data_IF_172178941708
#
_entry.id   IF_172178941708
#
_cell.length_a   1.000
_cell.length_b   1.000
_cell.length_c   1.000
_cell.angle_alpha   90.00
_cell.angle_beta   90.00
_cell.angle_gamma   90.00
#
_symmetry.space_group_name_H-M   'P 1'
#
loop_
_entity.id
_entity.type
_entity.pdbx_description
1 polymer ?
#
# COMPACT_ATOMS: atom_id res chain seq x y z
N UNK A 1 -10.81 -14.22 22.65
CA UNK A 1 -9.84 -13.48 22.10
C UNK A 1 -10.21 -12.99 20.41
N UNK A 2 -10.69 -13.86 20.04
CA UNK A 2 -11.63 -13.39 18.34
C UNK A 2 -12.40 -12.91 18.49
N UNK A 3 -14.04 -13.26 19.18
CA UNK A 3 -15.11 -12.53 19.58
C UNK A 3 -14.95 -11.42 20.53
N UNK A 4 -13.96 -11.47 20.76
CA UNK A 4 -13.62 -9.60 21.59
C UNK A 4 -13.36 -8.78 20.75
N UNK A 5 -12.71 -8.99 19.74
CA UNK A 5 -12.07 -8.56 18.95
C UNK A 5 -13.39 -8.01 17.48
N UNK A 6 -14.13 -9.34 17.25
CA UNK A 6 -15.01 -9.27 16.39
C UNK A 6 -16.57 -7.74 16.68
N UNK A 7 -16.53 -7.84 18.24
CA UNK A 7 -17.20 -7.33 19.14
C UNK A 7 -16.96 -5.38 18.79
N UNK A 8 -15.54 -5.21 19.06
CA UNK A 8 -14.86 -4.10 19.08
C UNK A 8 -15.10 -3.61 17.41
N UNK A 9 -15.07 -4.52 16.66
CA UNK A 9 -15.46 -3.94 15.47
C UNK A 9 -16.81 -3.42 15.26
N UNK A 10 -17.63 -3.84 15.81
CA UNK A 10 -19.24 -3.85 15.21
C UNK A 10 -19.38 -2.72 16.67
N UNK A 11 -18.99 -2.35 17.54
CA UNK A 11 -19.32 -1.79 18.20
C UNK A 11 -18.70 0.18 17.40
N UNK A 12 -17.50 -0.01 16.98
CA UNK A 12 -16.81 1.02 16.32
C UNK A 12 -17.72 1.52 14.99
N UNK A 13 -19.29 0.93 14.89
CA UNK A 13 -20.14 1.18 13.16
C UNK A 13 -21.42 1.48 14.38
N UNK A 14 -21.38 1.58 15.32
CA UNK A 14 -22.74 1.80 16.02
C UNK A 14 -23.40 3.45 15.72
N UNK A 15 -24.49 3.11 15.55
CA UNK A 15 -25.47 4.40 14.90
C UNK A 15 -25.67 4.72 13.57
N UNK A 16 -24.71 3.73 12.94
CA UNK A 16 -24.29 3.96 11.10
C UNK A 16 -25.66 3.42 10.68
N UNK A 17 -26.42 3.95 10.09
CA UNK A 17 -27.42 3.19 8.90
C UNK A 17 -27.02 3.10 7.66
N UNK A 18 -27.30 1.50 7.67
CA UNK A 18 -26.57 0.75 6.05
C UNK A 18 -25.29 0.56 6.32
N UNK A 19 -24.10 0.19 7.91
CA UNK A 19 -22.94 -0.15 8.17
C UNK A 19 -22.80 -1.81 7.60
N UNK A 20 -23.90 -2.23 7.50
CA UNK A 20 -23.42 -3.51 7.00
C UNK A 20 -22.15 -4.17 6.43
N UNK A 21 -22.30 -3.57 5.29
CA UNK A 21 -21.04 -4.07 4.21
C UNK A 21 -19.73 -3.67 5.04
N UNK A 22 -19.57 -2.42 5.63
CA UNK A 22 -18.62 -1.65 6.23
C UNK A 22 -17.86 -2.60 7.02
N UNK A 23 -19.15 -3.00 7.84
CA UNK A 23 -18.64 -4.43 9.36
C UNK A 23 -17.47 -5.49 8.80
N UNK A 24 -18.24 -5.92 7.72
CA UNK A 24 -18.09 -7.14 6.79
C UNK A 24 -16.59 -6.67 6.14
N UNK A 25 -16.52 -5.88 5.26
CA UNK A 25 -15.10 -5.12 5.25
C UNK A 25 -13.72 -5.51 6.09
N UNK A 26 -14.21 -4.61 7.35
CA UNK A 26 -13.18 -4.32 8.47
C UNK A 26 -13.50 -5.70 9.33
N UNK A 27 -14.33 -6.81 9.52
CA UNK A 27 -14.04 -7.98 10.09
C UNK A 27 -13.35 -8.86 8.62
N UNK A 28 -13.24 -8.81 7.56
CA UNK A 28 -12.66 -9.63 6.63
C UNK A 28 -11.45 -8.80 6.44
N UNK A 29 -11.24 -7.48 6.67
CA UNK A 29 -9.61 -6.77 6.81
C UNK A 29 -8.70 -7.40 7.72
N UNK A 30 -9.36 -7.50 9.16
CA UNK A 30 -8.86 -8.10 10.32
C UNK A 30 -8.23 -9.87 10.10
N UNK A 31 -9.52 -10.92 9.69
CA UNK A 31 -9.48 -11.84 9.74
C UNK A 31 -8.91 -12.80 8.75
N UNK A 32 -9.04 -12.22 7.40
CA UNK A 32 -8.86 -12.46 5.95
C UNK A 32 -10.20 -13.15 5.14
N UNK A 33 -11.01 -12.88 6.29
CA UNK A 33 -12.43 -14.10 5.54
C UNK A 33 -13.55 -13.47 6.60
N UNK A 34 -14.81 -13.87 6.08
CA UNK A 34 -15.80 -13.92 7.19
C UNK A 34 -16.53 -15.19 8.07
N UNK A 35 -15.60 -15.37 9.21
CA UNK A 35 -16.16 -16.61 10.02
C UNK A 35 -17.83 -16.18 10.51
N UNK A 36 -18.13 -17.61 10.66
CA UNK A 36 -19.51 -17.40 11.05
C UNK A 36 -19.88 -16.66 12.03
N UNK A 37 -19.41 -17.11 13.11
CA UNK A 37 -19.25 -16.36 14.61
C UNK A 37 -19.54 -14.57 14.09
N UNK A 38 -18.75 -14.24 13.04
CA UNK A 38 -18.64 -12.96 13.03
C UNK A 38 -20.47 -12.32 12.38
N UNK A 39 -20.36 -12.99 11.07
CA UNK A 39 -21.48 -12.73 10.58
C UNK A 39 -22.97 -13.00 11.55
N UNK A 40 -22.97 -14.30 12.58
CA UNK A 40 -23.80 -14.01 13.85
C UNK A 40 -23.97 -13.01 14.38
N UNK A 41 -23.09 -12.28 15.13
CA UNK A 41 -22.68 -10.99 15.77
C UNK A 41 -23.39 -10.12 14.88
N UNK A 42 -22.47 -10.06 13.78
CA UNK A 42 -23.36 -9.01 12.51
C UNK A 42 -24.54 -8.95 12.31
N UNK A 43 -25.55 -9.93 12.41
CA UNK A 43 -26.74 -10.32 12.37
C UNK A 43 -27.77 -9.58 13.24
N UNK A 44 -26.81 -10.49 14.85
CA UNK A 44 -27.59 -10.18 16.12
C UNK A 44 -27.75 -8.27 16.32
N UNK A 45 -26.72 -7.95 15.92
CA UNK A 45 -26.60 -6.08 16.35
C UNK A 45 -27.07 -5.83 15.05
N UNK A 46 -27.26 -5.93 13.87
CA UNK A 46 -28.50 -5.44 12.84
C UNK A 46 -29.80 -5.51 13.11
N UNK A 47 -30.10 -6.43 13.86
CA UNK A 47 -31.42 -6.79 14.08
C UNK A 47 -32.25 -7.37 12.45
N UNK A 48 -31.05 -8.01 11.92
CA UNK A 48 -31.41 -9.37 10.56
C UNK A 48 -31.31 -10.83 10.97
N UNK A 49 -31.67 -11.24 9.86
CA UNK A 49 -31.88 -12.46 9.79
C UNK A 49 -30.22 -12.75 9.72
N UNK A 50 -29.39 -14.30 9.98
CA UNK A 50 -28.71 -14.67 9.65
C UNK A 50 -28.53 -14.47 8.49
N UNK A 51 -29.66 -15.35 7.21
CA UNK A 51 -29.82 -15.63 6.06
C UNK A 51 -29.70 -14.05 5.12
N UNK A 52 -30.30 -12.86 5.80
CA UNK A 52 -29.66 -11.69 4.86
C UNK A 52 -28.41 -11.49 4.93
N UNK A 53 -27.63 -11.69 6.14
CA UNK A 53 -26.09 -11.23 6.39
C UNK A 53 -25.66 -12.46 4.81
N UNK A 54 -25.63 -13.35 5.22
CA UNK A 54 -25.33 -14.68 4.23
C UNK A 54 -25.57 -13.93 2.69
N UNK A 55 -26.99 -13.21 2.50
CA UNK A 55 -27.19 -13.18 1.20
C UNK A 55 -26.54 -11.72 0.99
N UNK A 56 -25.94 -10.81 1.78
CA UNK A 56 -24.93 -9.82 2.00
C UNK A 56 -23.39 -10.04 1.25
N UNK A 57 -22.74 -11.27 1.86
CA UNK A 57 -21.34 -11.60 1.62
C UNK A 57 -21.76 -12.33 0.92
N UNK A 58 -22.59 -13.16 -0.17
CA UNK A 58 -22.14 -13.77 -1.15
C UNK A 58 -22.74 -12.69 -2.10
N UNK A 59 -23.17 -11.95 -2.00
CA UNK A 59 -23.87 -10.93 -3.26
C UNK A 59 -22.69 -10.22 -3.81
N UNK A 60 -21.79 -9.62 -2.54
CA UNK A 60 -20.78 -8.79 -3.31
C UNK A 60 -19.12 -9.84 -2.74
N UNK A 61 -18.47 -10.11 -4.30
CA UNK A 61 -17.58 -10.81 -4.55
C UNK A 61 -16.07 -10.34 -3.80
N UNK A 62 -16.09 -8.91 -3.32
CA UNK A 62 -15.16 -8.34 -2.83
C UNK A 62 -15.22 -9.20 -1.21
N UNK A 63 -16.20 -9.62 -0.47
CA UNK A 63 -16.16 -10.66 0.74
C UNK A 63 -16.21 -11.87 0.19
N UNK A 64 -15.11 -12.63 1.01
CA UNK A 64 -15.15 -14.44 1.11
C UNK A 64 -15.72 -14.40 2.34
N UNK A 65 -16.38 -15.78 2.31
CA UNK A 65 -16.71 -16.43 3.28
C UNK A 65 -15.72 -17.70 3.88
N UNK A 66 -14.82 -18.06 2.78
CA UNK A 66 -13.70 -18.75 2.32
C UNK A 66 -12.49 -17.98 3.10
N UNK A 67 -11.50 -18.89 3.91
CA UNK A 67 -10.00 -18.26 4.14
C UNK A 67 -9.33 -18.18 2.83
N UNK A 68 -8.90 -16.60 2.96
CA UNK A 68 -8.00 -16.11 1.52
C UNK A 68 -6.92 -16.55 2.25
N UNK A 69 -5.26 -16.39 1.24
CA UNK A 69 -4.09 -16.15 1.44
C UNK A 69 -3.54 -15.73 1.68
N UNK A 70 -2.49 -14.97 2.28
CA UNK A 70 -2.02 -13.40 2.92
C UNK A 70 -1.77 -12.77 1.15
N UNK A 71 -1.61 -13.45 0.22
CA UNK A 71 -1.42 -12.57 -1.38
C UNK A 71 -2.69 -12.65 -1.96
N UNK A 72 -3.41 -11.65 -2.60
CA UNK A 72 -4.90 -11.82 -3.19
C UNK A 72 -4.65 -11.33 -4.72
N UNK A 73 -4.18 -11.95 -5.86
CA UNK A 73 -4.08 -11.81 -6.68
C UNK A 73 -5.52 -12.31 -7.93
N UNK A 74 -6.11 -10.98 -8.71
CA UNK A 74 -7.09 -10.88 -8.82
C UNK A 74 -6.28 -10.04 -11.00
N UNK A 75 -6.87 -10.96 -11.54
CA UNK A 75 -6.64 -10.81 -12.78
C UNK A 75 -8.29 -10.71 -13.39
N UNK A 76 -8.27 -9.63 -13.99
CA UNK A 76 -9.25 -8.71 -15.34
C UNK A 76 -9.22 -10.02 -16.32
N UNK A 77 -10.61 -10.29 -16.50
CA UNK A 77 -11.16 -11.21 -17.71
C UNK A 77 -12.28 -10.30 -18.75
N UNK A 78 -12.35 -9.08 -18.59
CA UNK A 78 -13.48 -8.08 -18.83
C UNK A 78 -12.94 -7.96 -20.23
N UNK A 79 -13.92 -7.97 -20.75
CA UNK A 79 -14.05 -8.21 -23.17
C UNK A 79 -12.68 -7.35 -23.52
N UNK A 80 -12.17 -6.11 -23.23
CA UNK A 80 -10.81 -5.55 -23.42
C UNK A 80 -9.66 -6.38 -23.10
N UNK A 81 -9.63 -6.86 -21.41
CA UNK A 81 -8.54 -7.70 -21.31
C UNK A 81 -8.58 -8.98 -21.67
N UNK A 82 -10.01 -9.41 -21.81
CA UNK A 82 -9.82 -11.05 -22.58
C UNK A 82 -9.38 -11.04 -24.61
N UNK A 83 -9.35 -9.88 -25.00
CA UNK A 83 -8.74 -10.22 -26.08
C UNK A 83 -7.73 -9.60 -25.94
N UNK A 84 -7.32 -9.06 -24.96
CA UNK A 84 -5.50 -8.57 -24.92
C UNK A 84 -5.06 -9.85 -24.34
N UNK A 85 -5.69 -11.32 -24.20
CA UNK A 85 -4.50 -11.96 -23.90
C UNK A 85 -4.23 -12.82 -22.30
N UNK A 86 -5.38 -11.78 -21.70
CA UNK A 86 -5.90 -11.92 -20.39
C UNK A 86 -6.10 -13.68 -19.76
N UNK A 87 -6.17 -14.08 -20.35
CA UNK A 87 -6.89 -15.71 -20.02
C UNK A 87 -5.68 -16.50 -20.13
N UNK A 88 -4.52 -15.95 -21.12
CA UNK A 88 -3.04 -16.77 -21.15
C UNK A 88 -2.06 -16.39 -19.80
N UNK A 89 -2.89 -15.05 -19.19
CA UNK A 89 -1.69 -14.15 -17.78
C UNK A 89 -2.40 -15.43 -16.90
N UNK A 90 -3.41 -15.83 -16.74
CA UNK A 90 -4.30 -16.70 -15.49
C UNK A 90 -3.69 -18.06 -15.35
N UNK A 91 -3.23 -18.70 -16.74
CA UNK A 91 -2.80 -19.76 -16.98
C UNK A 91 -1.14 -19.60 -16.11
N UNK A 92 -0.64 -18.39 -16.40
CA UNK A 92 0.78 -18.65 -16.34
C UNK A 92 0.55 -18.57 -14.63
N UNK A 93 -0.39 -17.54 -14.04
CA UNK A 93 -0.62 -17.47 -12.47
C UNK A 93 -0.59 -18.97 -11.95
N UNK A 94 -1.62 -19.64 -12.57
CA UNK A 94 -1.91 -20.64 -12.09
C UNK A 94 -0.90 -21.86 -12.13
N UNK A 95 -0.33 -21.63 -13.27
CA UNK A 95 0.76 -22.67 -13.58
C UNK A 95 2.21 -22.56 -12.14
N UNK A 96 2.49 -21.12 -12.01
CA UNK A 96 3.35 -20.60 -10.94
C UNK A 96 3.42 -21.02 -9.57
N UNK A 97 1.92 -20.74 -9.28
CA UNK A 97 1.33 -21.07 -7.92
C UNK A 97 0.92 -22.51 -7.55
N UNK A 98 0.41 -23.13 -8.72
CA UNK A 98 -0.29 -24.94 -8.46
C UNK A 98 -1.32 -24.73 -8.41
N UNK A 99 -2.07 -23.79 -8.34
CA UNK A 99 -3.72 -23.68 -7.98
C UNK A 99 -4.31 -23.10 -9.58
N UNK A 100 -5.80 -23.42 -9.38
CA UNK A 100 -6.60 -23.01 -10.41
C UNK A 100 -7.27 -21.87 -9.66
N UNK A 101 -7.56 -20.93 -10.65
CA UNK A 101 -8.55 -19.67 -10.43
C UNK A 101 -9.80 -19.70 -9.50
N UNK A 102 -9.84 -19.14 -8.53
CA UNK A 102 -10.63 -19.28 -7.45
C UNK A 102 -10.37 -20.05 -6.10
N UNK A 103 -8.91 -20.03 -6.10
CA UNK A 103 -8.33 -21.15 -5.01
C UNK A 103 -7.31 -20.65 -3.87
N UNK A 104 -7.02 -21.24 -3.32
CA UNK A 104 -6.28 -20.92 -2.54
C UNK A 104 -4.86 -21.68 -2.20
N UNK A 105 -3.59 -21.52 -2.01
CA UNK A 105 -2.99 -22.43 -2.01
C UNK A 105 -2.71 -23.03 -0.86
N UNK A 106 -1.83 -24.52 -0.28
CA UNK A 106 -2.14 -25.43 0.51
C UNK A 106 -1.24 -24.44 1.67
N UNK A 107 -0.53 -23.85 1.36
CA UNK A 107 0.50 -22.45 2.57
C UNK A 107 -0.22 -21.73 3.05
N UNK A 108 -1.85 -21.10 2.08
CA UNK A 108 -2.39 -20.05 2.76
C UNK A 108 -1.39 -18.73 2.29
N UNK A 109 -0.60 -18.53 1.32
CA UNK A 109 0.11 -17.37 1.10
C UNK A 109 -0.21 -17.03 -0.06
N UNK A 110 -0.90 -17.21 -1.23
CA UNK A 110 -1.33 -17.08 -2.19
C UNK A 110 -2.90 -17.62 -2.01
N UNK A 111 -3.74 -16.37 -3.12
CA UNK A 111 -4.99 -16.54 -3.47
C UNK A 111 -5.11 -16.43 -4.81
N UNK A 112 -6.03 -17.44 -6.03
CA UNK A 112 -5.65 -16.17 -7.07
C UNK A 112 -7.15 -16.20 -7.61
N UNK A 113 -7.39 -15.35 -7.94
CA UNK A 113 -9.26 -14.77 -8.37
C UNK A 113 -9.44 -14.44 -9.75
N UNK A 114 -10.22 -14.47 -10.93
CA UNK A 114 -10.58 -13.55 -11.86
C UNK A 114 -11.93 -12.40 -11.51
N UNK A 115 -11.67 -11.40 -12.06
CA UNK A 115 -12.41 -10.38 -11.69
C UNK A 115 -13.29 -10.41 -13.34
N UNK A 116 -14.38 -9.83 -13.70
CA UNK A 116 -15.21 -9.44 -14.80
C UNK A 116 -14.93 -8.60 -15.29
N UNK A 117 -14.43 -7.00 -14.65
CA UNK A 117 -14.44 -6.38 -14.93
C UNK A 117 -13.29 -4.94 -14.33
N UNK A 118 -12.56 -4.44 -13.89
CA UNK A 118 -12.17 -3.32 -13.40
C UNK A 118 -12.08 -2.24 -13.69
N UNK A 119 -12.82 -2.01 -15.15
CA UNK A 119 -13.24 -0.12 -15.57
C UNK A 119 -11.75 0.42 -16.05
N UNK A 120 -10.46 -0.34 -16.18
CA UNK A 120 -9.57 0.09 -16.58
C UNK A 120 -9.04 -0.33 -17.92
N UNK A 121 -10.11 -0.16 -18.96
CA UNK A 121 -9.43 -0.92 -20.19
C UNK A 121 -8.40 -0.35 -21.01
N UNK A 122 -7.75 0.50 -20.59
CA UNK A 122 -7.19 1.12 -21.27
C UNK A 122 -5.31 0.41 -21.23
N UNK A 123 -5.71 0.15 -19.88
CA UNK A 123 -4.79 -0.64 -19.09
C UNK A 123 -4.54 -2.03 -19.52
N UNK A 124 -5.17 -2.65 -19.88
CA UNK A 124 -5.73 -4.07 -19.89
C UNK A 124 -4.54 -4.43 -21.06
N UNK A 125 -4.20 -5.75 -20.88
CA UNK A 125 -4.73 -7.10 -19.45
C UNK A 125 -4.19 -6.02 -18.01
N UNK A 126 -5.47 -6.36 -16.95
CA UNK A 126 -4.57 -5.62 -15.72
C UNK A 126 -4.92 -6.71 -14.85
N UNK A 127 -4.06 -6.66 -13.49
CA UNK A 127 -4.11 -7.65 -12.57
C UNK A 127 -3.67 -6.46 -11.00
N UNK A 128 -4.46 -7.08 -10.30
CA UNK A 128 -4.39 -6.54 -8.97
C UNK A 128 -3.88 -7.48 -8.18
N UNK A 129 -2.54 -7.27 -7.36
CA UNK A 129 -2.12 -7.84 -6.07
C UNK A 129 -1.83 -7.19 -5.19
N UNK A 130 -2.48 -7.56 -3.92
CA UNK A 130 -2.97 -6.69 -2.94
C UNK A 130 -3.06 -5.21 -2.98
N UNK A 131 -4.03 -4.96 -4.00
CA UNK A 131 -4.62 -3.44 -3.69
C UNK A 131 -3.98 -2.76 -4.49
N UNK A 132 -2.55 -3.21 -5.25
CA UNK A 132 -1.65 -3.05 -6.07
C UNK A 132 -2.41 -3.01 -7.73
N UNK A 133 -2.44 -2.10 -8.58
CA UNK A 133 -2.93 -2.22 -10.34
C UNK A 133 -1.68 -2.28 -10.68
N UNK A 134 -1.53 -3.59 -11.59
CA UNK A 134 -0.77 -3.72 -12.61
C UNK A 134 -1.18 -3.19 -13.97
N UNK A 135 -0.54 -2.09 -15.12
CA UNK A 135 -0.98 -2.63 -16.38
C UNK A 135 -0.24 -3.14 -17.50
N UNK A 136 -0.99 -3.60 -18.55
CA UNK A 136 0.00 -4.13 -19.89
C UNK A 136 0.45 -4.98 -19.05
N UNK A 137 -0.13 -6.22 -18.02
CA UNK A 137 0.54 -7.16 -17.79
C UNK A 137 0.66 -8.16 -18.94
N UNK A 138 1.88 -8.84 -19.50
CA UNK A 138 2.22 -9.79 -20.09
C UNK A 138 2.88 -11.42 -19.16
N UNK A 139 2.70 -12.32 -19.95
CA UNK A 139 3.22 -13.79 -18.83
C UNK A 139 4.14 -13.61 -18.74
N UNK A 140 5.82 -12.67 -19.31
CA UNK A 140 6.72 -12.94 -18.60
C UNK A 140 6.52 -11.93 -17.88
N UNK A 141 5.77 -11.15 -16.83
CA UNK A 141 6.00 -10.32 -16.13
C UNK A 141 5.13 -11.24 -14.81
N UNK A 142 4.33 -12.34 -14.85
CA UNK A 142 4.11 -12.92 -14.49
C UNK A 142 4.67 -13.02 -12.85
N UNK A 143 5.99 -14.19 -13.02
CA UNK A 143 6.96 -14.86 -11.97
C UNK A 143 7.18 -13.16 -11.01
N UNK A 144 7.55 -12.29 -11.87
CA UNK A 144 8.10 -11.10 -11.40
C UNK A 144 7.25 -10.79 -10.23
N UNK A 145 5.82 -10.91 -10.64
CA UNK A 145 4.25 -10.31 -9.72
C UNK A 145 4.40 -11.30 -8.59
N UNK A 146 4.35 -11.92 -8.89
CA UNK A 146 4.25 -13.45 -7.81
C UNK A 146 5.81 -13.38 -6.60
N UNK A 147 6.84 -13.30 -7.16
CA UNK A 147 7.87 -12.86 -6.37
C UNK A 147 7.78 -11.46 -5.66
N UNK A 148 7.54 -10.62 -6.37
CA UNK A 148 6.98 -8.92 -5.65
C UNK A 148 6.16 -9.21 -4.55
N UNK A 149 5.01 -10.08 -4.21
CA UNK A 149 4.10 -10.34 -3.21
C UNK A 149 4.72 -10.80 -1.98
N UNK A 150 5.55 -12.02 -2.24
CA UNK A 150 6.63 -12.09 -1.40
C UNK A 150 7.54 -11.37 -0.85
N UNK A 151 8.29 -11.35 -1.70
CA UNK A 151 8.97 -9.57 -1.12
C UNK A 151 8.18 -8.48 -0.60
N UNK A 152 7.33 -8.20 -0.71
CA UNK A 152 7.06 -7.04 -0.92
C UNK A 152 7.03 -5.91 -1.77
N UNK A 153 5.93 -4.78 -2.09
CA UNK A 153 5.71 -4.27 -3.14
C UNK A 153 6.36 -2.95 -2.94
N UNK A 154 6.91 -2.85 -1.84
CA UNK A 154 7.90 -1.73 -1.22
C UNK A 154 9.36 -1.77 -2.35
N UNK A 155 9.62 -2.72 -2.78
CA UNK A 155 10.64 -2.75 -3.50
C UNK A 155 11.11 -2.28 -5.04
N UNK A 156 11.42 -1.01 -4.96
CA UNK A 156 11.78 0.23 -6.22
C UNK A 156 12.39 -0.80 -7.23
N UNK A 157 12.27 -0.68 -8.41
CA UNK A 157 12.57 -0.79 -9.55
C UNK A 157 12.69 0.35 -10.38
N UNK A 158 13.53 0.94 -10.57
CA UNK A 158 14.04 1.63 -11.69
C UNK A 158 13.82 1.56 -12.97
N UNK A 159 13.07 2.03 -13.86
CA UNK A 159 13.08 2.05 -15.06
C UNK A 159 11.53 1.07 -15.71
N UNK A 160 10.72 0.59 -15.11
CA UNK A 160 9.62 -0.16 -15.53
C UNK A 160 8.61 0.27 -14.75
N UNK A 161 8.54 0.88 -13.45
CA UNK A 161 7.26 1.37 -13.20
C UNK A 161 7.45 3.25 -12.98
N UNK A 162 7.06 3.22 -13.99
CA UNK A 162 6.46 4.76 -14.34
C UNK A 162 5.83 6.05 -13.30
N UNK A 163 5.78 4.89 -11.99
CA UNK A 163 5.05 5.92 -10.71
C UNK A 163 6.21 5.96 -9.90
N UNK A 164 7.40 5.74 -10.27
CA UNK A 164 8.78 5.74 -9.47
C UNK A 164 9.76 6.68 -10.33
N UNK A 165 10.21 8.17 -10.32
CA UNK A 165 10.84 8.60 -10.52
C UNK A 165 11.80 10.10 -9.75
N UNK A 166 12.90 9.82 -10.11
CA UNK A 166 13.96 10.61 -9.32
C UNK A 166 13.41 12.41 -9.32
N UNK A 167 13.39 12.36 -7.60
CA UNK A 167 12.92 13.80 -7.40
C UNK A 167 13.98 14.75 -7.35
N UNK A 168 14.23 15.62 -7.96
CA UNK A 168 15.33 16.70 -7.61
C UNK A 168 15.01 17.88 -6.49
N UNK A 169 15.16 17.82 -5.32
CA UNK A 169 14.93 18.48 -3.81
C UNK A 169 15.64 19.50 -3.26
N UNK A 170 15.31 20.96 -2.98
CA UNK A 170 15.98 21.84 -2.45
C UNK A 170 15.33 22.26 -1.40
N UNK A 171 16.05 22.92 -0.19
CA UNK A 171 15.23 23.21 1.18
C UNK A 171 14.35 24.27 0.72
N UNK A 172 12.92 24.58 1.36
CA UNK A 172 12.14 25.69 0.76
C UNK A 172 12.81 27.10 1.76
N UNK A 173 13.29 27.00 2.34
CA UNK A 173 13.97 28.68 3.16
C UNK A 173 15.35 28.79 2.70
N UNK A 174 16.28 28.24 2.04
CA UNK A 174 17.40 28.87 1.72
C UNK A 174 18.13 28.41 -0.03
N UNK A 175 16.84 27.52 -0.34
CA UNK A 175 16.95 26.91 -1.93
C UNK A 175 18.55 26.66 -1.99
N UNK A 176 18.76 25.50 -1.05
CA UNK A 176 19.84 24.84 -1.39
C UNK A 176 19.77 23.33 -1.60
N UNK A 177 20.43 22.86 -2.97
CA UNK A 177 20.35 21.55 -3.02
C UNK A 177 19.90 20.15 -1.65
N UNK A 178 19.20 19.57 -1.84
CA UNK A 178 19.26 18.79 -0.98
C UNK A 178 19.79 17.57 -1.60
N UNK A 179 19.95 17.29 -2.49
CA UNK A 179 20.96 15.99 -2.96
C UNK A 179 22.34 15.54 -2.82
N UNK A 180 22.57 14.50 -2.50
CA UNK A 180 24.03 13.64 -1.91
C UNK A 180 24.32 13.15 -3.05
N UNK A 181 25.00 13.39 -4.36
CA UNK A 181 25.01 12.34 -5.21
C UNK A 181 26.38 11.23 -5.20
N UNK A 182 27.27 12.07 -3.48
CA UNK A 182 28.43 10.93 -3.74
C UNK A 182 27.82 9.76 -2.59
N UNK A 183 26.40 9.82 -1.79
CA UNK A 183 25.90 8.37 -1.61
C UNK A 183 24.57 8.09 -2.11
N UNK A 184 24.76 7.00 -2.90
CA UNK A 184 23.55 6.72 -3.81
C UNK A 184 23.03 6.05 -2.87
N UNK A 185 21.73 6.14 -3.09
CA UNK A 185 20.38 5.04 -3.02
C UNK A 185 19.35 4.65 -3.95
N UNK A 186 19.42 3.34 -3.87
CA UNK A 186 18.72 2.84 -5.04
C UNK A 186 19.00 3.28 -6.50
N UNK A 187 20.47 3.68 -6.50
CA UNK A 187 21.27 3.51 -7.65
C UNK A 187 21.14 5.27 -8.17
N UNK A 188 20.88 6.06 -7.37
CA UNK A 188 20.46 7.52 -7.63
C UNK A 188 20.83 8.17 -6.47
N UNK A 189 21.31 9.61 -6.45
CA UNK A 189 22.13 10.47 -5.64
C UNK A 189 20.78 10.66 -4.22
N UNK A 190 21.08 10.09 -3.27
CA UNK A 190 20.03 10.58 -2.08
C UNK A 190 19.91 11.98 -1.51
N UNK A 191 18.77 12.10 -0.39
CA UNK A 191 18.66 13.68 -0.34
C UNK A 191 18.95 13.17 0.88
N UNK A 192 20.23 14.40 1.42
CA UNK A 192 20.23 14.24 2.90
C UNK A 192 19.67 15.79 3.46
N UNK A 193 19.41 14.86 4.84
CA UNK A 193 18.82 16.10 5.83
C UNK A 193 19.88 15.78 7.08
N UNK A 194 20.40 16.98 7.96
CA UNK A 194 19.91 16.94 9.15
C UNK A 194 19.06 16.09 10.16
N UNK A 195 19.00 15.47 11.08
CA UNK A 195 18.52 14.82 11.72
C UNK A 195 18.42 14.93 13.23
N UNK A 196 17.55 15.09 14.02
CA UNK A 196 17.44 15.04 15.21
C UNK A 196 16.10 14.49 16.54
N UNK A 197 17.09 13.59 17.17
CA UNK A 197 16.11 12.70 18.34
C UNK A 197 16.72 12.04 19.14
N UNK A 198 15.68 12.68 20.26
CA UNK A 198 16.35 12.60 22.03
C UNK A 198 17.28 13.28 22.09
N UNK A 199 17.59 14.45 21.73
CA UNK A 199 19.23 15.24 22.08
C UNK A 199 20.31 15.11 21.22
N UNK A 200 19.81 13.89 20.59
CA UNK A 200 21.10 13.11 19.90
C UNK A 200 20.99 13.88 18.25
N UNK A 201 21.69 14.35 17.55
CA UNK A 201 21.66 15.00 15.91
C UNK A 201 22.73 14.25 15.50
N UNK A 202 22.53 13.93 14.06
CA UNK A 202 23.03 13.24 12.62
C UNK A 202 22.64 13.43 11.51
N UNK A 203 23.13 12.50 10.74
CA UNK A 203 22.73 12.39 9.12
C UNK A 203 21.40 11.65 8.86
N UNK A 204 20.16 11.97 8.40
CA UNK A 204 19.62 10.99 7.45
C UNK A 204 19.61 11.06 5.60
N UNK A 205 19.49 9.85 5.33
CA UNK A 205 19.52 10.09 3.87
C UNK A 205 18.59 9.46 3.34
N UNK A 206 17.46 9.86 2.20
CA UNK A 206 16.68 9.23 1.82
C UNK A 206 17.04 8.82 0.38
N UNK A 207 16.17 7.82 -0.16
CA UNK A 207 16.07 7.71 -1.38
C UNK A 207 15.36 8.91 -1.92
N UNK A 208 16.50 9.39 -3.41
CA UNK A 208 15.49 10.69 -3.81
C UNK A 208 13.86 9.93 -4.98
N UNK A 209 14.32 8.70 -5.41
CA UNK A 209 13.00 7.91 -6.03
C UNK A 209 11.35 8.55 -5.33
N UNK A 210 10.93 9.17 -6.32
CA UNK A 210 9.29 9.06 -5.81
C UNK A 210 8.36 7.23 -5.39
N UNK A 211 8.28 7.15 -4.50
CA UNK A 211 7.64 5.60 -4.34
C UNK A 211 8.59 5.14 -3.82
N UNK A 212 9.78 5.17 -3.55
CA UNK A 212 11.12 4.86 -2.30
C UNK A 212 10.81 4.52 -0.79
N UNK A 213 11.19 3.97 -0.53
CA UNK A 213 11.09 3.92 1.36
C UNK A 213 12.49 3.95 2.01
N UNK A 214 13.41 3.46 1.10
CA UNK A 214 14.58 3.28 1.40
C UNK A 214 15.50 4.34 1.93
N UNK A 215 16.04 4.54 3.42
CA UNK A 215 16.63 5.16 3.73
C UNK A 215 17.88 4.69 4.80
N UNK A 216 18.79 5.98 4.67
CA UNK A 216 20.21 5.21 5.73
C UNK A 216 20.25 6.61 7.24
N UNK A 217 20.10 6.18 8.39
CA UNK A 217 20.56 6.74 8.76
C UNK A 217 21.77 6.81 9.88
N UNK A 218 22.96 8.15 10.23
CA UNK A 218 24.01 8.38 10.98
C UNK A 218 23.68 7.05 12.05
N UNK A 219 22.64 6.67 13.11
CA UNK A 219 22.37 6.50 14.13
C UNK A 219 21.21 5.49 13.97
N UNK A 220 20.82 4.37 14.74
CA UNK A 220 19.96 4.00 15.01
C UNK A 220 18.68 4.60 15.64
N UNK A 221 17.59 4.69 14.88
CA UNK A 221 16.68 5.39 15.47
C UNK A 221 15.60 4.08 15.44
N UNK A 222 14.69 4.16 16.89
CA UNK A 222 13.70 3.37 17.11
C UNK A 222 12.60 3.54 15.92
N UNK A 223 12.16 2.22 15.50
CA UNK A 223 10.68 1.78 14.89
C UNK A 223 9.39 3.18 15.59
N UNK A 224 9.06 3.63 14.60
CA UNK A 224 7.87 4.71 15.01
C UNK A 224 8.71 5.91 15.88
N UNK A 225 9.63 6.02 16.34
CA UNK A 225 9.83 7.60 17.08
C UNK A 225 9.96 8.50 15.52
N UNK A 226 9.66 9.49 16.34
CA UNK A 226 9.30 10.86 15.38
C UNK A 226 10.26 11.86 15.70
N UNK A 227 10.82 12.08 14.25
CA UNK A 227 12.58 12.67 14.19
C UNK A 227 12.01 14.48 13.58
N UNK A 228 12.72 14.90 14.12
CA UNK A 228 12.65 16.49 13.88
C UNK A 228 13.80 16.53 11.98
N UNK A 229 13.20 17.21 10.99
CA UNK A 229 14.10 16.89 9.82
C UNK A 229 15.00 18.43 9.62
N UNK A 230 15.94 18.72 9.53
CA UNK A 230 16.46 19.71 9.06
C UNK A 230 17.11 20.12 8.27
N UNK A 231 17.30 21.45 7.35
CA UNK A 231 18.52 21.26 6.24
C UNK A 231 19.92 21.53 6.70
N UNK A 232 20.64 20.60 5.77
CA UNK A 232 21.99 20.55 6.44
C UNK A 232 23.05 22.07 5.95
N UNK A 233 22.34 23.12 5.14
CA UNK A 233 23.30 23.76 4.44
C UNK A 233 22.38 25.08 5.60
N UNK A 234 21.17 25.10 6.16
CA UNK A 234 20.87 26.58 6.85
C UNK A 234 20.67 25.60 8.18
N UNK A 235 20.85 24.93 8.95
CA UNK A 235 20.32 24.37 9.65
C UNK A 235 18.67 24.67 10.70
N UNK A 236 17.66 25.42 9.53
CA UNK A 236 16.54 24.96 9.89
C UNK A 236 15.90 23.90 9.92
N UNK A 237 14.68 24.21 10.41
CA UNK A 237 13.84 22.71 10.89
C UNK A 237 13.04 22.93 10.03
N UNK A 238 12.48 21.70 8.53
CA UNK A 238 11.91 22.15 7.55
C UNK A 238 10.33 22.27 8.04
N UNK A 239 9.61 23.02 7.27
CA UNK A 239 8.64 23.58 7.65
C UNK A 239 7.38 22.50 7.59
N UNK A 240 6.39 22.18 8.43
CA UNK A 240 5.27 21.24 8.48
C UNK A 240 4.10 21.71 7.91
N UNK A 241 3.23 20.85 7.00
CA UNK A 241 2.46 21.45 6.71
C UNK A 241 0.70 20.51 6.69
N UNK A 242 1.41 18.90 6.58
CA UNK A 242 0.15 18.07 6.75
C UNK A 242 0.46 16.92 7.37
N UNK A 243 -0.75 16.64 7.61
CA UNK A 243 -1.20 15.34 8.88
C UNK A 243 -0.66 14.16 7.96
N UNK A 244 0.04 13.11 8.16
CA UNK A 244 0.12 11.76 7.13
C UNK A 244 -1.13 10.92 6.96
N UNK A 245 -1.64 10.71 6.21
CA UNK A 245 -2.91 9.76 6.02
C UNK A 245 -2.29 8.38 6.36
N UNK A 246 -1.45 7.63 6.87
CA UNK A 246 -1.18 6.61 7.42
C UNK A 246 -0.77 6.43 9.09
N UNK A 247 -0.17 7.67 9.54
CA UNK A 247 -0.07 7.55 10.83
C UNK A 247 -0.28 8.48 11.50
N UNK A 248 -0.69 9.73 11.11
CA UNK A 248 -1.39 11.01 11.77
C UNK A 248 -0.07 11.89 12.03
N UNK A 249 0.99 11.59 11.88
CA UNK A 249 1.78 12.57 12.13
C UNK A 249 2.31 13.42 11.30
N UNK A 250 2.71 15.08 11.78
CA UNK A 250 2.53 15.95 11.09
C UNK A 250 4.13 15.31 9.71
N UNK A 251 4.02 16.12 8.70
CA UNK A 251 4.58 15.58 7.36
C UNK A 251 5.71 17.10 6.99
N UNK A 252 6.90 17.08 7.02
CA UNK A 252 7.21 17.83 6.55
C UNK A 252 7.83 18.16 5.00
N UNK A 253 8.05 19.31 4.65
CA UNK A 253 7.97 19.14 3.19
C UNK A 253 9.09 19.82 2.23
N UNK A 254 9.62 19.56 1.46
CA UNK A 254 10.88 20.19 0.72
C UNK A 254 10.45 20.67 -0.70
N UNK A 255 11.23 21.33 -1.64
CA UNK A 255 10.64 22.16 -2.77
C UNK A 255 11.57 21.08 -3.78
N UNK A 256 10.88 20.48 -5.29
CA UNK A 256 11.08 20.24 -5.89
C UNK A 256 10.72 20.85 -7.31
N UNK A 257 11.90 21.53 -8.15
CA UNK A 257 11.88 22.20 -9.07
C UNK A 257 11.09 23.38 -9.35
N UNK A 258 11.07 24.19 -8.08
CA UNK A 258 10.16 25.26 -7.51
C UNK A 258 8.87 25.69 -7.91
N UNK A 259 8.43 24.63 -8.03
CA UNK A 259 7.01 24.75 -7.91
C UNK A 259 5.81 23.38 -7.19
N UNK A 260 7.08 21.83 -6.60
CA UNK A 260 5.45 21.10 -6.18
C UNK A 260 6.79 21.08 -5.00
N UNK A 261 6.06 20.83 -4.31
CA UNK A 261 6.19 20.51 -2.97
C UNK A 261 6.54 18.78 -2.51
N UNK A 262 7.20 18.28 -2.29
CA UNK A 262 7.40 16.73 -1.89
C UNK A 262 6.78 16.48 0.07
N UNK A 263 6.03 16.20 0.13
CA UNK A 263 5.82 15.91 1.60
C UNK A 263 6.69 14.46 2.15
N UNK A 264 6.98 14.19 3.37
CA UNK A 264 7.68 13.21 3.86
C UNK A 264 7.03 12.97 5.42
N UNK A 265 6.82 11.82 5.74
CA UNK A 265 6.18 11.52 7.33
C UNK A 265 7.77 11.58 8.10
N UNK A 266 7.55 12.15 8.95
CA UNK A 266 8.74 12.53 10.55
C UNK A 266 8.55 11.22 11.14
N UNK A 267 7.71 10.37 11.29
CA UNK A 267 7.31 9.17 11.93
C UNK A 267 9.17 7.72 10.93
N UNK A 268 10.02 7.39 12.01
CA UNK A 268 10.64 6.21 11.12
C UNK A 268 9.34 5.04 11.49
N UNK A 269 9.90 4.31 9.74
CA UNK A 269 9.14 3.35 9.44
C UNK A 269 7.60 3.76 8.68
N UNK A 270 7.51 5.03 8.73
CA UNK A 270 6.12 5.29 7.99
C UNK A 270 6.60 5.90 6.73
N UNK A 271 5.65 5.25 5.52
CA UNK A 271 5.81 5.26 3.87
C UNK A 271 5.07 6.63 3.42
N UNK A 272 4.63 7.25 4.51
CA UNK A 272 3.66 8.39 3.92
C UNK A 272 4.67 9.62 3.31
N UNK A 273 3.98 9.90 2.21
CA UNK A 273 4.76 11.02 1.14
C UNK A 273 4.16 11.25 0.05
N UNK A 274 4.02 12.16 -0.27
CA UNK A 274 2.94 13.00 -1.50
C UNK A 274 3.86 14.15 -2.03
N UNK A 275 3.23 14.24 -3.27
CA UNK A 275 3.84 15.59 -4.25
C UNK A 275 2.24 16.39 -4.11
N UNK A 276 2.45 17.33 -4.03
CA UNK A 276 1.57 18.38 -4.03
C UNK A 276 2.06 19.48 -4.93
N UNK A 277 1.30 19.51 -5.99
CA UNK A 277 1.53 20.94 -6.62
C UNK A 277 0.85 22.42 -5.97
N UNK A 278 1.38 23.30 -6.03
CA UNK A 278 0.94 24.77 -5.82
C UNK A 278 0.28 25.02 -7.50
#
# INVERSE_FOLDING_TARGET
>A
MAASRIQAIVDAHDGQRGAIINILHDIQAEFGHLPEEALRMVADRAGRSLVDIYGVATFYRSLSLKPRGKHLIAVCLGTACHVRGAPVVVEEFERQLGIKAGQTTLDREFTLETVNCLGACALGPTVVADGHYFSHVKVGKVKHLVEQCRSGFDGVETGTDLRVFPLEVSCPRCRHTLMDPDHPIDGHPSIRLAMAHGGTRGWLRLSCLYGSYAGASEYHVPEGAVVDLLCPHCLAELPEALACADCGTRMVFMTVRDRVTVHVCRRRGCKGHMLQLE
#
